data_IF_077390205435
#
_entry.id   IF_077390205435
#
_cell.length_a   1.000
_cell.length_b   1.000
_cell.length_c   1.000
_cell.angle_alpha   90.00
_cell.angle_beta   90.00
_cell.angle_gamma   90.00
#
_symmetry.space_group_name_H-M   'P 1'
#
loop_
_entity.id
_entity.type
_entity.pdbx_description
1 polymer ?
#
# COMPACT_ATOMS: atom_id res chain seq x y z
N UNK A 1 2.43 -74.25 -17.70
CA UNK A 1 3.33 -73.98 -16.52
C UNK A 1 3.22 -72.24 -16.81
N UNK A 2 2.26 -71.65 -17.01
CA UNK A 2 1.74 -70.22 -16.69
C UNK A 2 0.62 -69.24 -15.96
N UNK A 3 1.18 -68.96 -14.66
CA UNK A 3 0.25 -67.81 -14.26
C UNK A 3 1.22 -67.15 -12.86
N UNK A 4 1.84 -66.30 -13.11
CA UNK A 4 2.52 -65.30 -12.52
C UNK A 4 2.70 -63.68 -12.75
N UNK A 5 2.24 -63.36 -14.07
CA UNK A 5 2.33 -61.94 -14.49
C UNK A 5 0.86 -61.22 -14.64
N UNK A 6 -0.16 -61.93 -14.21
CA UNK A 6 -1.66 -60.79 -13.80
C UNK A 6 -1.52 -60.09 -12.96
N UNK A 7 -0.69 -59.98 -11.68
CA UNK A 7 -1.16 -59.55 -10.65
C UNK A 7 -0.78 -58.49 -9.92
N UNK A 8 0.37 -57.88 -10.32
CA UNK A 8 1.13 -56.52 -9.78
C UNK A 8 0.83 -55.61 -10.57
N UNK A 9 0.18 -55.54 -11.99
CA UNK A 9 -0.19 -54.10 -12.59
C UNK A 9 -1.46 -53.92 -11.83
N UNK A 10 -2.50 -54.61 -11.65
CA UNK A 10 -3.75 -53.92 -11.23
C UNK A 10 -3.56 -53.24 -9.50
N UNK A 11 -2.38 -54.03 -9.08
CA UNK A 11 -2.12 -53.23 -7.21
C UNK A 11 -1.56 -51.38 -7.68
N UNK A 12 -0.64 -51.44 -8.83
CA UNK A 12 0.06 -50.38 -8.85
C UNK A 12 -1.21 -49.18 -10.10
N UNK A 13 -1.93 -49.71 -10.48
CA UNK A 13 -3.43 -48.95 -11.18
C UNK A 13 -4.10 -48.51 -10.06
N UNK A 14 -4.14 -49.21 -9.28
CA UNK A 14 -5.27 -48.90 -8.28
C UNK A 14 -4.43 -48.19 -6.67
N UNK A 15 -3.51 -48.05 -6.58
CA UNK A 15 -2.59 -47.08 -6.04
C UNK A 15 -2.19 -45.82 -6.83
N UNK A 16 -2.29 -45.69 -8.08
CA UNK A 16 -2.50 -44.64 -8.76
C UNK A 16 -3.97 -44.07 -8.82
N UNK A 17 -4.88 -44.41 -8.89
CA UNK A 17 -6.30 -44.26 -8.30
C UNK A 17 -6.98 -43.88 -7.42
N UNK A 18 -6.00 -44.70 -6.69
CA UNK A 18 -6.50 -43.96 -4.91
C UNK A 18 -5.28 -42.46 -4.98
N UNK A 19 -4.10 -42.41 -5.38
CA UNK A 19 -4.04 -41.00 -5.50
C UNK A 19 -4.58 -39.97 -6.43
N UNK A 20 -4.95 -40.47 -7.69
CA UNK A 20 -6.02 -39.72 -8.19
C UNK A 20 -7.25 -39.18 -7.35
N UNK A 21 -7.87 -40.23 -6.80
CA UNK A 21 -8.90 -39.75 -5.90
C UNK A 21 -8.72 -39.17 -4.68
N UNK A 22 -7.54 -39.01 -4.50
CA UNK A 22 -6.80 -37.98 -2.71
C UNK A 22 -6.37 -36.53 -3.57
N UNK A 23 -6.32 -36.53 -4.74
CA UNK A 23 -6.03 -35.12 -5.14
C UNK A 23 -7.35 -34.36 -5.82
N UNK A 24 -8.83 -35.08 -5.94
CA UNK A 24 -10.08 -34.87 -5.81
C UNK A 24 -10.30 -34.01 -4.66
N UNK A 25 -11.32 -32.90 -5.02
CA UNK A 25 -11.37 -32.23 -3.76
C UNK A 25 -12.35 -32.97 -3.00
N UNK A 26 -12.10 -33.42 -1.77
CA UNK A 26 -13.68 -34.53 -0.98
C UNK A 26 -14.12 -33.43 -0.46
N UNK A 27 -15.42 -33.08 -0.97
CA UNK A 27 -16.89 -32.78 0.05
C UNK A 27 -16.66 -31.34 0.98
N UNK A 28 -15.44 -30.81 0.84
CA UNK A 28 -15.01 -29.43 1.45
C UNK A 28 -15.36 -28.72 0.16
N UNK A 29 -15.49 -29.06 -1.28
CA UNK A 29 -15.23 -27.72 -2.15
C UNK A 29 -16.76 -27.97 -2.41
N UNK A 30 -17.71 -28.87 -2.36
CA UNK A 30 -19.00 -28.54 -2.49
C UNK A 30 -19.99 -28.04 -1.32
N UNK A 31 -19.22 -27.57 -0.26
CA UNK A 31 -19.52 -27.23 0.76
C UNK A 31 -18.74 -25.85 0.89
N UNK A 32 -17.78 -25.30 0.48
CA UNK A 32 -16.95 -24.15 0.27
C UNK A 32 -18.35 -23.48 -1.17
N UNK A 33 -18.10 -24.22 -1.96
CA UNK A 33 -19.02 -23.63 -3.53
C UNK A 33 -20.42 -23.40 -2.43
N UNK A 34 -20.85 -24.10 -1.88
CA UNK A 34 -22.35 -23.56 -1.60
C UNK A 34 -22.55 -22.12 -0.39
N UNK A 35 -21.32 -22.42 0.58
CA UNK A 35 -21.55 -21.56 1.05
C UNK A 35 -20.98 -20.22 1.00
N UNK A 36 -19.64 -20.28 -0.50
CA UNK A 36 -19.23 -19.35 -1.09
C UNK A 36 -20.28 -18.67 -2.20
N UNK A 37 -21.11 -19.61 -2.50
CA UNK A 37 -22.74 -18.83 -3.29
C UNK A 37 -23.51 -18.08 -2.09
N UNK A 38 -23.82 -18.79 -1.04
CA UNK A 38 -24.08 -17.98 -0.44
C UNK A 38 -24.46 -16.64 0.50
N UNK A 39 -23.10 -16.20 0.31
CA UNK A 39 -22.62 -15.54 1.00
C UNK A 39 -21.49 -14.29 -0.09
N UNK A 40 -21.72 -14.32 -1.54
CA UNK A 40 -21.45 -12.90 -2.28
C UNK A 40 -21.67 -11.29 -1.53
N UNK A 41 -20.40 -10.93 -0.98
CA UNK A 41 -20.52 -9.57 -0.80
C UNK A 41 -21.41 -8.68 -1.82
N UNK A 42 -22.31 -7.72 -1.50
CA UNK A 42 -22.45 -6.73 -2.61
C UNK A 42 -21.49 -6.29 -3.49
N UNK A 43 -21.76 -6.22 -4.50
CA UNK A 43 -20.73 -5.37 -4.98
C UNK A 43 -20.90 -3.52 -4.70
N UNK A 44 -20.05 -2.84 -4.02
CA UNK A 44 -20.36 -1.37 -3.72
C UNK A 44 -19.46 -0.95 -4.83
N UNK A 45 -18.21 -1.23 -5.70
CA UNK A 45 -17.44 -0.58 -6.04
C UNK A 45 -17.44 -0.55 -7.47
N UNK A 46 -17.52 0.36 -8.40
CA UNK A 46 -16.99 0.43 -9.80
C UNK A 46 -15.47 0.78 -10.28
N UNK A 47 -15.34 0.46 -10.87
CA UNK A 47 -13.27 0.88 -11.19
C UNK A 47 -13.12 1.73 -10.78
N UNK A 48 -13.30 2.85 -11.31
CA UNK A 48 -13.74 4.29 -10.89
C UNK A 48 -13.58 4.92 -9.26
N UNK A 49 -14.20 4.16 -8.76
CA UNK A 49 -14.89 4.15 -7.12
C UNK A 49 -13.19 3.41 -6.59
N UNK A 50 -13.04 2.23 -6.97
CA UNK A 50 -12.06 1.84 -6.23
C UNK A 50 -10.57 2.15 -6.63
N UNK A 51 -10.05 2.97 -7.84
CA UNK A 51 -9.05 3.75 -7.88
C UNK A 51 -8.85 4.64 -7.16
N UNK A 52 -10.04 5.93 -7.16
CA UNK A 52 -10.27 7.06 -6.23
C UNK A 52 -9.72 6.53 -5.06
N UNK A 53 -10.55 5.37 -4.26
CA UNK A 53 -10.30 4.62 -3.08
C UNK A 53 -9.03 4.71 -3.02
N UNK A 54 -8.22 3.64 -3.74
CA UNK A 54 -6.46 3.11 -3.61
C UNK A 54 -5.91 4.46 -3.79
N UNK A 55 -5.92 5.56 -4.64
CA UNK A 55 -5.47 7.00 -4.50
C UNK A 55 -5.55 7.72 -3.06
N UNK A 56 -6.78 7.56 -2.65
CA UNK A 56 -6.78 8.45 -1.54
C UNK A 56 -6.20 7.67 -0.48
N UNK A 57 -5.96 6.65 -0.30
CA UNK A 57 -5.20 5.58 0.87
C UNK A 57 -3.57 6.06 0.53
N UNK A 58 -3.08 5.92 -0.72
CA UNK A 58 -1.63 6.65 -1.09
C UNK A 58 -1.80 7.95 -0.70
N UNK A 59 -2.47 8.65 -0.97
CA UNK A 59 -2.53 10.08 -0.60
C UNK A 59 -1.31 10.93 -0.92
N UNK A 60 -0.94 10.96 -2.45
CA UNK A 60 0.21 10.72 -2.93
C UNK A 60 0.72 12.37 -2.13
N UNK A 61 0.03 13.45 -2.82
CA UNK A 61 0.65 14.80 -2.37
C UNK A 61 1.03 14.83 -1.43
N UNK A 62 0.38 14.31 -0.02
CA UNK A 62 0.83 14.52 1.14
C UNK A 62 1.91 13.52 1.64
N UNK A 63 2.03 12.85 1.00
CA UNK A 63 3.26 11.75 1.41
C UNK A 63 4.45 12.17 0.55
N UNK A 64 4.44 12.85 -0.64
CA UNK A 64 5.57 14.05 -1.15
C UNK A 64 6.08 15.09 -0.32
N UNK A 65 4.73 15.95 0.31
CA UNK A 65 5.15 17.17 1.23
C UNK A 65 6.42 16.57 2.58
N UNK A 66 5.72 15.55 3.14
CA UNK A 66 6.29 14.64 4.14
C UNK A 66 7.78 14.18 3.46
N UNK A 67 7.84 13.31 2.44
CA UNK A 67 9.01 13.27 2.09
C UNK A 67 9.76 14.48 1.52
N UNK A 68 9.52 15.78 1.40
CA UNK A 68 10.32 16.77 1.48
C UNK A 68 10.79 17.23 2.87
N UNK A 69 10.11 17.06 3.32
CA UNK A 69 10.69 17.46 5.23
C UNK A 69 11.64 16.52 5.64
N UNK A 70 11.30 15.44 5.40
CA UNK A 70 12.48 14.46 5.45
C UNK A 70 13.88 14.48 5.01
N UNK A 71 13.75 14.65 4.01
CA UNK A 71 14.99 14.54 2.87
C UNK A 71 15.88 15.71 3.22
N UNK A 72 15.23 16.74 2.79
CA UNK A 72 15.45 18.15 2.94
C UNK A 72 17.43 18.75 3.97
N UNK A 73 17.53 17.75 4.95
CA UNK A 73 18.38 17.23 5.57
C UNK A 73 19.47 16.38 5.12
N UNK A 74 19.04 14.99 4.36
CA UNK A 74 19.89 13.57 4.48
C UNK A 74 19.99 13.80 2.74
N UNK A 75 19.87 14.54 1.98
CA UNK A 75 19.89 14.56 0.76
C UNK A 75 19.95 15.79 -0.22
N UNK A 76 19.00 16.77 0.50
CA UNK A 76 18.44 17.87 -0.11
C UNK A 76 17.96 17.81 -1.68
N UNK A 77 17.69 18.37 -2.90
CA UNK A 77 16.85 18.72 -3.96
C UNK A 77 17.81 17.01 -4.68
N UNK A 78 18.53 16.41 -4.39
CA UNK A 78 19.32 15.83 -5.39
C UNK A 78 18.64 14.70 -5.18
N UNK A 79 19.14 14.45 -3.34
CA UNK A 79 18.36 13.23 -2.69
C UNK A 79 16.98 13.01 -3.17
N UNK A 80 16.52 13.84 -2.91
CA UNK A 80 14.81 14.12 -3.11
C UNK A 80 14.53 13.36 -4.69
N UNK A 81 15.34 13.78 -5.93
CA UNK A 81 14.52 13.72 -6.85
C UNK A 81 14.92 12.31 -7.77
N UNK A 82 16.54 12.09 -6.95
CA UNK A 82 17.44 10.77 -8.09
C UNK A 82 16.54 9.49 -6.75
N UNK A 83 16.48 9.46 -5.90
CA UNK A 83 15.62 8.57 -4.24
C UNK A 83 14.36 8.79 -5.10
N UNK A 84 13.70 9.54 -5.35
CA UNK A 84 12.16 9.11 -5.93
C UNK A 84 12.53 8.45 -7.55
N UNK A 85 12.63 8.59 -8.18
CA UNK A 85 13.08 8.21 -9.45
C UNK A 85 13.38 6.49 -9.16
N UNK A 86 14.74 6.41 -8.87
CA UNK A 86 15.02 5.06 -7.95
C UNK A 86 14.24 4.28 -7.91
N UNK A 87 13.76 4.51 -6.44
CA UNK A 87 12.15 3.90 -6.04
C UNK A 87 11.31 3.56 -6.63
N UNK A 88 10.53 4.84 -7.56
CA UNK A 88 9.57 4.78 -8.46
C UNK A 88 9.91 3.60 -9.08
N UNK A 89 11.11 3.43 -9.72
CA UNK A 89 11.32 2.52 -10.87
C UNK A 89 10.88 0.90 -10.48
N UNK A 90 11.86 1.11 -9.54
CA UNK A 90 11.99 -0.43 -8.54
C UNK A 90 10.49 -0.71 -8.02
N UNK A 91 9.72 -0.11 -7.55
CA UNK A 91 8.32 -0.21 -6.87
C UNK A 91 7.36 -0.12 -8.03
N UNK A 92 7.24 -0.19 -9.22
CA UNK A 92 6.87 -0.20 -10.49
C UNK A 92 6.80 -1.69 -10.89
N UNK A 93 8.36 -2.22 -10.78
CA UNK A 93 8.50 -3.53 -10.99
C UNK A 93 7.68 -4.29 -10.21
N UNK A 94 7.60 -4.06 -9.18
CA UNK A 94 6.83 -5.03 -7.92
C UNK A 94 5.39 -4.46 -7.66
N UNK A 95 4.72 -3.63 -8.16
CA UNK A 95 3.38 -3.55 -8.53
C UNK A 95 3.24 -4.06 -9.67
N UNK A 96 3.95 -4.38 -10.35
CA UNK A 96 3.52 -5.21 -11.78
C UNK A 96 3.56 -6.30 -11.58
N UNK A 97 4.37 -7.32 -10.77
CA UNK A 97 4.60 -8.27 -10.22
C UNK A 97 3.10 -8.78 -9.35
N UNK A 98 2.74 -7.93 -8.26
CA UNK A 98 2.00 -7.95 -7.14
C UNK A 98 0.49 -7.99 -8.09
N UNK A 99 0.45 -6.76 -9.56
CA UNK A 99 -0.80 -6.90 -10.31
C UNK A 99 -0.81 -8.05 -11.22
N UNK A 100 0.27 -8.77 -11.32
CA UNK A 100 0.11 -10.06 -12.26
C UNK A 100 -0.47 -11.48 -11.20
N UNK A 101 0.31 -11.48 -10.28
CA UNK A 101 -0.25 -12.16 -9.17
C UNK A 101 -1.76 -12.21 -8.91
N UNK A 102 -1.98 -10.83 -8.48
CA UNK A 102 -3.81 -10.65 -7.86
C UNK A 102 -4.69 -10.97 -9.49
N UNK A 103 -4.52 -10.39 -10.64
CA UNK A 103 -5.03 -11.37 -11.89
C UNK A 103 -4.92 -12.73 -11.92
N UNK A 104 -3.89 -13.76 -11.49
CA UNK A 104 -3.98 -14.60 -11.45
C UNK A 104 -4.85 -15.81 -10.22
N UNK A 105 -4.93 -14.72 -9.46
CA UNK A 105 -5.34 -15.52 -8.02
C UNK A 105 -5.72 -14.18 -7.29
N UNK A 106 -7.12 -14.09 -7.58
CA UNK A 106 -8.07 -12.97 -7.32
C UNK A 106 -8.38 -13.46 -5.59
N UNK A 107 -8.05 -12.31 -4.81
CA UNK A 107 -8.96 -13.11 -3.34
C UNK A 107 -8.23 -12.02 -2.23
N UNK A 108 -9.64 -11.56 -1.77
CA UNK A 108 -9.34 -10.48 -0.58
C UNK A 108 -8.62 -10.09 0.59
N UNK A 109 -8.09 -12.16 1.41
CA UNK A 109 -6.74 -11.85 2.06
C UNK A 109 -5.48 -11.27 1.27
N UNK A 110 -5.39 -10.92 0.08
CA UNK A 110 -3.72 -10.58 -0.64
C UNK A 110 -3.18 -11.13 -0.92
N UNK A 111 -1.92 -10.62 -0.99
CA UNK A 111 -0.12 -11.65 -1.11
C UNK A 111 0.00 -12.35 -0.02
N UNK A 112 -1.53 -12.55 1.15
CA UNK A 112 -0.85 -13.85 2.06
C UNK A 112 -1.73 -14.61 1.54
N UNK A 113 -2.83 -14.95 0.65
CA UNK A 113 -3.23 -15.96 0.10
C UNK A 113 -2.66 -16.43 -1.49
N UNK A 114 -1.86 -15.26 -2.02
CA UNK A 114 -0.89 -15.80 -3.10
C UNK A 114 0.30 -16.48 -2.52
N UNK A 115 0.48 -15.86 -1.57
CA UNK A 115 2.04 -16.82 -1.01
C UNK A 115 1.62 -18.38 -0.34
N UNK A 116 0.43 -18.68 0.06
CA UNK A 116 -0.38 -19.99 0.27
C UNK A 116 -0.31 -20.88 -0.89
N UNK A 117 -0.89 -20.25 -1.83
CA UNK A 117 -1.07 -20.60 -3.41
C UNK A 117 -0.18 -21.17 -4.29
N UNK A 118 0.79 -20.37 -4.21
CA UNK A 118 2.47 -20.57 -4.85
C UNK A 118 3.15 -21.36 -3.88
N UNK A 119 3.45 -21.89 -2.76
CA UNK A 119 3.84 -22.30 -2.10
C UNK A 119 3.58 -23.90 -1.78
N UNK A 120 4.84 -24.73 -1.83
CA UNK A 120 4.87 -26.28 -0.79
C UNK A 120 3.59 -26.24 0.23
N UNK A 121 2.63 -27.49 -0.23
CA UNK A 121 2.04 -27.56 0.69
C UNK A 121 1.82 -27.86 2.13
N UNK A 122 3.55 -28.56 2.01
CA UNK A 122 3.88 -28.54 3.73
C UNK A 122 4.30 -26.78 4.19
N UNK A 123 4.85 -25.80 3.78
CA UNK A 123 5.48 -24.84 4.00
C UNK A 123 3.87 -23.58 3.54
N UNK A 124 3.10 -24.16 3.19
CA UNK A 124 1.96 -22.72 2.96
C UNK A 124 1.10 -22.28 3.55
N UNK A 125 1.15 -23.51 5.16
CA UNK A 125 0.08 -22.28 6.24
C UNK A 125 0.93 -21.44 6.35
N UNK A 126 2.62 -22.04 7.32
CA UNK A 126 3.56 -21.00 7.91
C UNK A 126 3.67 -19.94 6.73
N UNK A 127 3.93 -20.20 5.96
CA UNK A 127 4.33 -18.59 4.39
C UNK A 127 2.90 -17.90 4.75
N UNK A 128 2.00 -18.39 4.61
CA UNK A 128 0.57 -17.71 4.80
C UNK A 128 0.38 -16.93 5.97
N UNK A 129 0.87 -17.23 7.32
CA UNK A 129 0.47 -17.15 8.69
C UNK A 129 1.70 -16.10 8.50
N UNK A 130 3.14 -15.93 8.28
CA UNK A 130 4.06 -14.99 8.19
C UNK A 130 3.48 -13.67 7.81
N UNK A 131 3.41 -14.18 6.54
CA UNK A 131 2.96 -13.28 5.27
C UNK A 131 1.65 -12.25 5.39
N UNK A 132 0.59 -12.96 6.79
CA UNK A 132 -0.54 -12.49 6.60
C UNK A 132 -0.46 -11.17 8.24
N UNK A 133 0.18 -11.77 9.16
CA UNK A 133 1.19 -11.03 10.11
C UNK A 133 1.66 -9.77 9.55
N UNK A 134 3.04 -9.98 8.94
CA UNK A 134 3.93 -8.91 8.15
C UNK A 134 2.75 -7.87 7.52
N UNK A 135 1.90 -8.48 6.95
CA UNK A 135 1.00 -7.68 6.16
C UNK A 135 0.22 -6.72 7.26
N UNK A 136 -0.76 -7.46 8.11
CA UNK A 136 -1.30 -6.77 9.65
C UNK A 136 -0.32 -5.49 9.80
N UNK A 137 0.69 -6.17 10.28
CA UNK A 137 1.98 -5.19 11.04
C UNK A 137 2.21 -3.51 9.86
N UNK A 138 2.52 -4.02 8.76
CA UNK A 138 2.67 -3.00 7.74
C UNK A 138 1.28 -2.01 8.08
N UNK A 139 -0.26 -2.84 7.69
CA UNK A 139 -1.06 -1.89 7.95
C UNK A 139 -1.60 -0.71 9.43
N UNK A 140 -0.86 -1.76 10.30
CA UNK A 140 -0.69 -1.13 11.89
C UNK A 140 0.09 -0.09 11.65
N UNK A 141 1.66 -0.19 11.63
CA UNK A 141 2.49 1.06 11.15
C UNK A 141 1.98 2.27 10.38
N UNK A 142 0.77 2.39 9.92
CA UNK A 142 0.90 2.93 8.60
C UNK A 142 -0.32 3.78 9.55
N UNK A 143 -1.17 3.19 10.00
CA UNK A 143 -2.59 3.86 10.59
C UNK A 143 -1.96 4.68 11.87
N UNK A 144 -0.87 4.12 13.03
CA UNK A 144 -0.17 5.13 13.77
C UNK A 144 0.81 6.30 13.48
N UNK A 145 1.47 6.07 11.93
CA UNK A 145 1.79 7.17 11.41
C UNK A 145 0.58 8.25 10.98
N UNK A 146 -0.01 7.82 10.40
CA UNK A 146 -1.43 8.52 9.56
C UNK A 146 -1.79 9.25 11.26
N UNK A 147 -1.86 9.04 12.30
CA UNK A 147 -2.30 9.95 13.61
C UNK A 147 -1.26 10.85 14.01
N UNK A 148 0.03 10.30 13.81
CA UNK A 148 1.09 11.33 14.18
C UNK A 148 1.41 12.43 13.16
N UNK A 149 0.99 12.10 12.32
CA UNK A 149 1.71 13.38 10.86
C UNK A 149 0.64 14.26 11.33
N UNK A 150 -0.66 14.19 11.31
CA UNK A 150 -1.67 15.20 11.62
C UNK A 150 -1.33 16.34 12.71
N UNK A 151 -1.24 15.10 13.73
CA UNK A 151 -0.59 15.65 15.16
C UNK A 151 0.62 16.98 15.17
N UNK A 152 1.55 16.34 14.23
CA UNK A 152 2.73 17.17 14.03
C UNK A 152 2.53 18.07 13.34
N UNK A 153 2.40 18.25 12.19
CA UNK A 153 1.54 19.29 11.33
C UNK A 153 0.78 20.69 12.13
N UNK A 154 -0.35 20.31 13.31
CA UNK A 154 -1.13 20.74 13.68
C UNK A 154 -0.15 21.52 14.84
N UNK A 155 0.22 20.95 15.43
CA UNK A 155 1.54 21.53 16.37
C UNK A 155 2.58 22.49 15.68
N UNK A 156 3.02 22.42 14.87
CA UNK A 156 3.91 23.12 13.94
C UNK A 156 3.15 24.38 13.90
N UNK A 157 1.96 24.35 13.23
CA UNK A 157 1.23 25.57 12.50
C UNK A 157 1.10 26.11 13.88
N UNK A 158 0.84 25.70 15.17
CA UNK A 158 0.40 26.78 16.30
C UNK A 158 1.96 27.41 17.08
N UNK A 159 3.10 26.66 16.93
CA UNK A 159 4.47 27.15 16.85
C UNK A 159 4.49 28.25 15.80
N UNK A 160 4.20 28.23 14.31
CA UNK A 160 4.61 29.13 13.61
C UNK A 160 3.23 30.32 14.16
N UNK A 161 2.19 30.27 14.64
CA UNK A 161 1.02 31.14 14.67
C UNK A 161 1.45 31.84 15.70
N UNK A 162 2.31 31.23 16.73
CA UNK A 162 2.52 31.95 18.66
C UNK A 162 4.06 31.91 18.59
N UNK A 163 4.72 32.97 18.52
CA UNK A 163 6.07 32.40 18.62
C UNK A 163 6.84 32.61 19.92
N UNK A 164 6.03 32.52 21.23
CA UNK A 164 6.74 31.92 22.48
C UNK A 164 6.13 30.46 22.52
N UNK A 165 5.52 30.29 21.91
CA UNK A 165 4.96 28.52 21.96
C UNK A 165 5.58 27.30 21.49
N UNK A 166 6.20 26.52 22.69
CA UNK A 166 7.32 25.64 22.15
C UNK A 166 6.57 24.09 22.31
N UNK A 167 6.05 23.23 21.05
CA UNK A 167 5.38 22.01 20.96
C UNK A 167 6.22 21.30 21.97
N UNK A 168 5.74 20.83 22.56
CA UNK A 168 5.85 19.50 23.90
C UNK A 168 5.60 18.35 23.31
N UNK A 169 6.39 16.85 23.07
CA UNK A 169 6.22 16.03 22.98
C UNK A 169 4.47 15.41 23.49
N UNK A 170 4.13 16.07 24.92
CA UNK A 170 2.94 15.29 25.72
C UNK A 170 1.90 15.90 25.02
N UNK A 171 1.86 17.14 24.44
CA UNK A 171 0.57 17.99 23.88
C UNK A 171 0.79 16.86 22.19
N UNK A 172 1.82 16.98 21.56
CA UNK A 172 1.76 16.32 20.61
C UNK A 172 0.95 14.58 20.59
N UNK A 173 1.16 13.73 21.30
CA UNK A 173 1.12 12.88 22.02
C UNK A 173 -0.51 12.89 22.29
N UNK A 174 -0.98 14.12 23.12
CA UNK A 174 -2.36 14.31 23.39
C UNK A 174 -3.23 14.41 21.92
N UNK A 175 -2.86 15.10 21.28
CA UNK A 175 -3.33 15.41 19.65
C UNK A 175 -3.54 13.92 19.02
N UNK A 176 -2.31 13.22 19.10
CA UNK A 176 -2.31 11.88 18.52
C UNK A 176 -3.45 11.17 18.83
N UNK A 177 -3.63 11.19 20.50
CA UNK A 177 -4.62 10.66 20.59
C UNK A 177 -5.99 10.44 20.43
N UNK A 178 -6.44 11.94 20.14
CA UNK A 178 -7.42 12.30 19.71
C UNK A 178 -8.11 12.22 18.24
N UNK A 179 -6.76 11.72 17.19
CA UNK A 179 -7.10 11.52 16.06
C UNK A 179 -7.17 9.99 16.12
N UNK A 180 -6.43 9.72 16.82
CA UNK A 180 -6.96 7.63 16.97
C UNK A 180 -8.10 7.31 17.73
N UNK A 181 -8.67 8.18 18.41
CA UNK A 181 -10.40 8.07 19.15
C UNK A 181 -10.94 8.60 17.99
N UNK A 182 -10.47 9.52 17.32
CA UNK A 182 -11.54 10.13 15.78
C UNK A 182 -11.99 9.08 15.04
N UNK A 183 -10.80 8.40 14.85
CA UNK A 183 -10.55 7.16 13.68
C UNK A 183 -11.39 6.36 14.08
N UNK A 184 -11.37 5.40 15.27
CA UNK A 184 -11.77 4.55 16.12
C UNK A 184 -13.50 4.79 15.90
N UNK A 185 -14.33 6.05 16.46
CA UNK A 185 -15.13 6.52 15.98
C UNK A 185 -15.60 6.44 14.53
N UNK A 186 -14.91 6.79 13.56
CA UNK A 186 -15.58 6.62 12.51
C UNK A 186 -15.93 5.50 11.81
N UNK A 187 -14.81 4.68 12.29
CA UNK A 187 -15.15 3.17 11.96
C UNK A 187 -16.19 2.36 12.85
N UNK A 188 -17.28 3.06 13.47
CA UNK A 188 -18.22 2.73 14.11
C UNK A 188 -19.20 2.17 13.17
N UNK A 189 -20.21 1.04 13.09
CA UNK A 189 -20.78 0.78 11.92
C UNK A 189 -22.45 2.04 11.50
N UNK A 190 -22.35 2.63 12.61
CA UNK A 190 -23.43 3.46 12.34
C UNK A 190 -22.85 4.75 11.88
N UNK A 191 -21.49 5.52 11.55
CA UNK A 191 -21.09 6.34 11.09
C UNK A 191 -20.47 5.80 9.44
N UNK A 192 -20.35 4.49 9.47
CA UNK A 192 -19.43 4.38 8.06
C UNK A 192 -20.68 4.49 6.86
N UNK A 193 -21.87 4.07 7.04
CA UNK A 193 -22.59 5.23 5.77
C UNK A 193 -21.92 6.79 5.70
N UNK A 194 -21.56 7.68 6.31
CA UNK A 194 -20.96 8.56 6.08
C UNK A 194 -19.71 8.81 5.39
N UNK A 195 -18.96 7.62 5.85
CA UNK A 195 -17.67 7.28 5.34
C UNK A 195 -17.56 7.65 3.64
N UNK A 196 -18.23 6.83 3.13
CA UNK A 196 -17.91 6.93 1.40
C UNK A 196 -18.30 8.32 1.22
N UNK A 197 -19.25 9.50 1.53
CA UNK A 197 -19.42 10.60 1.40
C UNK A 197 -18.12 11.60 1.68
N UNK A 198 -17.53 11.69 2.96
CA UNK A 198 -15.89 11.98 3.61
C UNK A 198 -15.24 11.65 2.54
N UNK A 199 -14.57 10.72 2.45
CA UNK A 199 -13.97 9.77 1.45
C UNK A 199 -13.60 10.47 0.40
N UNK A 200 -14.61 10.75 -0.27
CA UNK A 200 -14.91 11.80 -1.86
C UNK A 200 -14.48 12.71 -1.32
N UNK A 201 -15.40 13.86 -0.19
CA UNK A 201 -15.00 14.95 -0.20
C UNK A 201 -13.32 15.13 0.28
N UNK A 202 -12.56 14.55 0.83
CA UNK A 202 -11.31 14.41 1.40
C UNK A 202 -10.54 14.44 0.26
N UNK A 203 -10.40 13.44 -0.51
CA UNK A 203 -9.92 13.22 -1.97
C UNK A 203 -10.05 14.26 -2.76
N UNK A 204 -10.86 14.92 -2.74
CA UNK A 204 -11.28 16.42 -3.27
C UNK A 204 -10.58 17.71 -2.67
N UNK A 205 -10.58 17.51 -1.56
CA UNK A 205 -9.62 18.26 -0.90
C UNK A 205 -8.25 18.18 -1.02
N UNK A 206 -7.42 17.19 -0.66
CA UNK A 206 -6.35 16.75 -1.10
C UNK A 206 -5.74 17.10 -2.06
N UNK A 207 -6.10 16.63 -3.53
CA UNK A 207 -6.33 17.07 -4.74
C UNK A 207 -5.71 18.25 -5.41
N UNK A 208 -6.33 19.10 -4.59
CA UNK A 208 -6.71 20.32 -5.16
C UNK A 208 -6.19 21.01 -4.02
N UNK A 209 -5.96 21.18 -2.81
CA UNK A 209 -4.92 21.54 -1.63
C UNK A 209 -3.22 21.25 -2.45
N UNK A 210 -3.16 19.90 -3.40
CA UNK A 210 -1.99 19.84 -3.98
C UNK A 210 -1.48 20.99 -5.34
N UNK A 211 -2.71 20.32 -5.96
CA UNK A 211 -2.36 21.61 -7.10
C UNK A 211 -2.14 22.89 -6.41
N UNK A 212 -3.39 23.75 -5.89
CA UNK A 212 -2.88 24.80 -4.92
C UNK A 212 -1.91 25.33 -4.57
N UNK A 213 -0.99 24.46 -3.57
CA UNK A 213 0.31 24.04 -3.07
C UNK A 213 1.27 24.61 -4.10
N UNK A 214 1.48 23.26 -5.39
CA UNK A 214 2.24 24.20 -6.29
C UNK A 214 2.01 24.95 -7.00
N UNK A 215 1.28 25.35 -7.34
CA UNK A 215 0.91 26.68 -8.08
C UNK A 215 1.70 28.17 -7.08
N UNK A 216 1.47 27.99 -5.82
CA UNK A 216 1.63 29.14 -4.80
C UNK A 216 3.25 29.17 -4.52
N UNK A 217 3.92 27.67 -4.51
CA UNK A 217 5.52 27.69 -4.16
C UNK A 217 6.18 28.04 -5.27
N UNK A 218 5.75 27.44 -6.55
CA UNK A 218 6.18 27.97 -7.85
C UNK A 218 6.13 29.02 -8.30
N UNK A 219 5.01 30.12 -7.90
CA UNK A 219 5.06 31.89 -7.56
C UNK A 219 5.81 32.53 -6.96
N UNK A 220 5.85 32.04 -5.64
CA UNK A 220 6.46 32.32 -4.51
C UNK A 220 8.21 32.17 -4.42
N UNK A 221 8.43 31.18 -5.13
CA UNK A 221 9.81 30.71 -5.72
C UNK A 221 10.75 31.64 -6.08
N UNK A 222 11.31 32.74 -5.23
CA UNK A 222 12.49 34.29 -5.96
C UNK A 222 13.39 34.00 -4.88
N UNK A 223 14.46 34.39 -5.45
CA UNK A 223 14.97 33.18 -6.93
C UNK A 223 14.33 31.80 -6.63
N UNK A 224 14.66 31.14 -8.56
CA UNK A 224 14.72 30.25 -8.65
C UNK A 224 15.61 29.54 -8.28
N UNK A 225 16.08 28.31 -7.72
CA UNK A 225 16.93 27.65 -7.77
C UNK A 225 18.24 27.57 -8.70
N UNK A 226 19.37 27.51 -9.01
CA UNK A 226 20.47 27.29 -9.92
C UNK A 226 20.16 25.35 -10.43
N UNK A 227 19.66 24.75 -11.57
CA UNK A 227 19.52 23.37 -11.85
C UNK A 227 20.86 22.58 -11.55
N UNK A 228 22.41 23.29 -11.27
CA UNK A 228 23.01 22.42 -10.39
C UNK A 228 22.82 22.03 -8.83
N UNK A 229 22.44 23.41 -7.98
CA UNK A 229 22.33 22.74 -6.84
C UNK A 229 20.93 22.18 -6.53
N UNK A 230 19.38 22.00 -7.46
CA UNK A 230 18.33 21.16 -7.71
C UNK A 230 19.28 19.13 -7.83
N UNK A 231 20.21 19.04 -8.82
CA UNK A 231 20.61 17.49 -9.30
C UNK A 231 21.61 17.01 -8.86
N UNK A 232 22.90 17.86 -8.39
CA UNK A 232 24.26 17.42 -7.94
C UNK A 232 24.47 18.30 -6.57
N UNK A 233 24.43 18.94 -6.24
CA UNK A 233 25.06 19.90 -4.90
C UNK A 233 23.81 19.02 -3.80
N UNK A 234 24.17 17.64 -3.65
CA UNK A 234 23.98 16.26 -2.46
C UNK A 234 24.39 17.48 -0.85
N UNK A 235 23.30 17.78 -0.22
CA UNK A 235 23.41 18.15 1.39
C UNK A 235 23.31 17.27 2.39
N UNK A 236 24.35 16.85 3.05
CA UNK A 236 24.39 16.21 4.20
C UNK A 236 24.68 16.79 5.61
N UNK A 237 23.34 16.40 6.18
CA UNK A 237 22.94 17.25 7.89
C UNK A 237 23.50 16.29 8.43
N UNK A 238 23.35 15.14 8.08
CA UNK A 238 23.23 13.58 8.88
C UNK A 238 24.03 13.16 9.86
N UNK A 239 25.51 13.95 9.79
CA UNK A 239 26.66 13.73 10.18
C UNK A 239 27.24 12.44 10.10
N UNK A 240 26.49 11.33 9.21
CA UNK A 240 27.78 10.39 8.42
C UNK A 240 28.70 11.49 7.39
N UNK A 241 29.98 10.56 7.23
CA UNK A 241 30.78 10.90 6.51
C UNK A 241 30.96 10.55 5.16
N UNK A 242 29.42 9.42 4.94
CA UNK A 242 29.34 9.08 2.98
C UNK A 242 28.30 9.18 2.81
N UNK A 243 28.54 10.14 1.42
CA UNK A 243 27.10 10.85 1.05
C UNK A 243 26.30 10.06 0.32
N UNK A 244 26.73 8.74 -0.01
CA UNK A 244 26.35 7.69 -0.49
C UNK A 244 25.44 6.54 0.46
N UNK A 245 25.66 6.75 1.42
CA UNK A 245 24.73 6.03 2.67
C UNK A 245 23.54 6.85 3.38
N UNK A 246 24.12 7.91 2.65
CA UNK A 246 23.02 9.14 3.14
C UNK A 246 21.91 8.85 1.68
N UNK A 247 22.39 9.07 0.78
CA UNK A 247 21.04 8.54 -0.42
C UNK A 247 20.56 7.22 -0.04
N UNK A 248 21.03 5.90 0.52
CA UNK A 248 20.47 5.20 0.74
C UNK A 248 18.97 5.31 1.75
N UNK A 249 19.86 6.52 3.11
CA UNK A 249 18.65 6.42 3.90
C UNK A 249 17.35 7.37 3.49
N UNK A 250 17.81 8.03 2.07
CA UNK A 250 16.60 9.09 1.79
C UNK A 250 15.75 7.77 0.77
N UNK A 251 16.13 7.18 0.26
CA UNK A 251 15.01 5.99 -0.54
C UNK A 251 14.02 5.48 0.83
N UNK A 252 14.05 5.24 1.72
CA UNK A 252 13.38 4.64 2.60
C UNK A 252 11.83 5.49 2.71
N UNK A 253 12.02 6.87 2.85
CA UNK A 253 10.63 7.68 2.80
C UNK A 253 10.40 7.71 1.64
N UNK A 254 11.23 8.05 0.54
CA UNK A 254 10.65 7.54 -0.94
C UNK A 254 9.86 6.36 -1.38
N UNK A 255 10.09 5.42 -0.79
CA UNK A 255 9.33 4.45 -1.10
C UNK A 255 8.11 3.75 -0.09
N UNK A 256 7.99 4.91 1.34
CA UNK A 256 6.51 4.95 1.85
C UNK A 256 5.98 6.18 1.24
N UNK A 257 6.03 6.53 0.17
CA UNK A 257 5.51 7.61 -0.84
C UNK A 257 4.61 6.57 -1.92
N UNK A 258 5.05 5.68 -2.47
CA UNK A 258 4.67 4.82 -3.49
C UNK A 258 4.03 3.14 -2.98
N UNK A 259 4.34 3.27 -1.48
CA UNK A 259 3.80 2.10 -1.28
C UNK A 259 2.72 1.71 -1.18
N UNK A 260 1.32 0.34 -0.54
CA UNK A 260 0.36 0.01 -0.57
C UNK A 260 -0.86 -0.09 -1.54
N UNK A 261 -0.38 -0.13 -2.48
CA UNK A 261 -0.75 -0.36 -4.10
C UNK A 261 -1.68 -2.10 -4.04
N UNK A 262 -0.98 -2.82 -2.62
CA UNK A 262 -1.51 -4.04 -2.61
C UNK A 262 -3.15 -3.57 -2.24
N UNK A 263 -3.72 -2.68 -1.35
CA UNK A 263 -4.79 -2.03 -0.61
C UNK A 263 -5.67 -2.61 -2.09
N UNK A 264 -5.30 -2.46 -3.05
CA UNK A 264 -6.61 -2.91 -4.33
C UNK A 264 -6.77 -4.57 -3.97
N UNK A 265 -5.95 -5.33 -3.68
CA UNK A 265 -6.39 -6.70 -3.56
C UNK A 265 -7.63 -6.59 -2.30
N UNK A 266 -7.28 -5.75 -1.27
CA UNK A 266 -8.45 -5.85 -0.11
C UNK A 266 -9.34 -5.88 -0.77
N UNK A 267 -10.44 -5.02 -1.96
CA UNK A 267 -11.57 -4.84 -2.39
C UNK A 267 -11.70 -5.96 -3.57
N UNK A 268 -11.11 -6.62 -3.43
CA UNK A 268 -11.66 -8.26 -4.41
C UNK A 268 -12.60 -8.36 -4.84
N UNK A 269 -13.48 -8.70 -3.33
CA UNK A 269 -14.84 -9.12 -3.48
C UNK A 269 -15.86 -8.19 -3.00
N UNK A 270 -15.87 -6.65 -3.33
CA UNK A 270 -16.66 -5.49 -3.93
C UNK A 270 -16.29 -5.67 -4.88
N UNK A 271 -15.70 -6.06 -5.93
CA UNK A 271 -15.62 -5.58 -7.48
C UNK A 271 -16.17 -6.82 -8.17
N UNK A 272 -17.01 -6.27 -9.52
CA UNK A 272 -17.80 -7.33 -10.26
C UNK A 272 -16.88 -8.37 -11.33
N UNK A 273 -15.54 -7.46 -11.65
CA UNK A 273 -14.58 -8.42 -12.38
C UNK A 273 -13.21 -8.33 -11.68
N UNK A 274 -12.73 -8.82 -10.42
CA UNK A 274 -11.29 -8.66 -9.95
C UNK A 274 -10.44 -9.07 -10.49
N UNK A 275 -10.27 -9.84 -11.22
CA UNK A 275 -9.04 -10.62 -12.04
C UNK A 275 -8.62 -9.75 -12.95
N UNK A 276 -9.57 -8.25 -13.38
CA UNK A 276 -9.19 -7.40 -14.46
C UNK A 276 -9.39 -6.20 -13.72
N UNK A 277 -9.69 -5.60 -13.09
CA UNK A 277 -10.30 -4.15 -12.18
C UNK A 277 -9.33 -4.21 -11.37
N UNK A 278 -8.78 -5.44 -10.31
CA UNK A 278 -7.87 -5.18 -8.96
C UNK A 278 -6.11 -4.40 -9.86
N UNK A 279 -5.59 -5.39 -11.06
CA UNK A 279 -4.45 -4.78 -11.78
C UNK A 279 -4.44 -3.58 -12.39
N UNK A 280 -5.64 -2.89 -13.21
CA UNK A 280 -6.32 -1.64 -13.36
C UNK A 280 -5.86 -1.14 -12.36
N UNK A 281 -6.47 -1.22 -10.93
CA UNK A 281 -6.48 -0.33 -10.06
C UNK A 281 -5.24 -0.11 -9.59
N UNK A 282 -4.09 -1.42 -9.51
CA UNK A 282 -3.04 -1.10 -9.00
C UNK A 282 -2.01 -0.17 -9.75
N UNK A 283 -1.99 -0.50 -11.27
CA UNK A 283 -1.33 0.20 -12.03
C UNK A 283 -1.65 1.59 -12.34
N UNK A 284 -3.65 1.97 -12.52
CA UNK A 284 -3.51 3.28 -12.49
C UNK A 284 -3.44 4.24 -11.85
N UNK A 285 -3.64 3.81 -9.98
CA UNK A 285 -3.28 4.40 -9.29
C UNK A 285 -1.85 4.77 -9.02
N UNK A 286 -0.97 3.73 -9.41
CA UNK A 286 0.80 4.15 -9.41
C UNK A 286 0.72 5.12 -10.35
N UNK A 287 0.57 5.17 -11.56
CA UNK A 287 0.56 6.34 -12.48
C UNK A 287 -0.27 7.25 -11.77
N UNK A 288 -0.77 7.26 -11.26
CA UNK A 288 -1.71 8.92 -11.24
C UNK A 288 -0.95 9.13 -9.66
N UNK A 289 -0.34 8.59 -8.61
CA UNK A 289 0.65 9.08 -7.86
C UNK A 289 1.70 9.75 -8.17
N UNK A 290 2.58 8.93 -9.26
CA UNK A 290 3.70 9.31 -10.10
C UNK A 290 3.72 10.40 -10.90
N UNK A 291 2.24 10.70 -11.61
CA UNK A 291 2.27 11.78 -12.43
C UNK A 291 2.48 13.10 -11.57
N UNK A 292 1.53 12.92 -10.38
CA UNK A 292 1.85 14.62 -9.28
C UNK A 292 3.40 14.92 -9.00
N UNK A 293 4.42 14.00 -8.87
CA UNK A 293 5.76 14.66 -8.99
C UNK A 293 6.62 14.73 -10.06
N UNK A 294 6.42 15.19 -11.04
CA UNK A 294 7.00 15.15 -12.14
C UNK A 294 6.78 16.30 -12.43
N UNK A 295 5.73 17.33 -12.26
CA UNK A 295 5.39 18.42 -12.18
C UNK A 295 5.72 19.76 -11.44
#
# INVERSE_FOLDING_TARGET
MGDSVGSKDNSSKKAQQAFDDSLKPSMTSDIEGEIALEVRPKVHFNLFLALGQQYSITAAPLAIGIYLSLVTGLGGPPGYFWGFILVGFFQFIVCLAVAELASAIPHSSGPAYSVIALSDPHLAGNLGFIMGWLTNAGWYFICCASCLYPAQIIMALVEATNPGFIATAWQTYLLYIAFALGYLGLNLPRVFRVVGWLLKAILVIISVGAVFLLIVLLVRAQPKQDGRTVFVDFLNVSGWSSDGWVFFLVLLPAYACLAAFDNATHLTDELEQPEKQVPQVMIGSFFLASSLLYQ
#
